data_IF_660179606159
#
_entry.id   IF_660179606159
#
_cell.length_a   1.000
_cell.length_b   1.000
_cell.length_c   1.000
_cell.angle_alpha   90.00
_cell.angle_beta   90.00
_cell.angle_gamma   90.00
#
_symmetry.space_group_name_H-M   'P 1'
#
loop_
_entity.id
_entity.type
_entity.pdbx_description
1 polymer ?
#
# COMPACT_ATOMS: atom_id res chain seq x y z
N UNK A 1 -1.15 -14.16 9.01
CA UNK A 1 -0.59 -14.28 7.56
C UNK A 1 1.16 -14.66 8.07
N UNK A 2 1.86 -15.68 7.31
CA UNK A 2 2.79 -16.51 7.60
C UNK A 2 3.74 -15.18 6.89
N UNK A 3 5.39 -15.29 7.68
CA UNK A 3 6.37 -14.56 6.85
C UNK A 3 7.15 -15.74 6.86
N UNK A 4 8.05 -15.89 5.85
CA UNK A 4 9.41 -16.86 6.40
C UNK A 4 10.84 -15.83 5.76
N UNK A 5 11.87 -16.38 6.36
CA UNK A 5 13.35 -15.52 5.41
C UNK A 5 14.17 -16.58 6.02
N UNK A 6 15.01 -16.79 4.81
CA UNK A 6 16.35 -17.28 4.53
C UNK A 6 17.46 -16.56 4.43
N UNK A 7 18.19 -16.80 5.50
CA UNK A 7 19.36 -15.36 5.36
C UNK A 7 20.99 -16.87 5.92
N UNK A 8 21.50 -16.13 5.37
CA UNK A 8 22.99 -16.91 5.27
C UNK A 8 23.99 -15.45 6.03
N UNK A 9 24.73 -15.76 6.67
CA UNK A 9 25.61 -15.57 7.84
C UNK A 9 27.26 -15.50 7.16
N UNK A 10 28.12 -14.38 7.15
CA UNK A 10 28.97 -14.96 6.92
C UNK A 10 30.34 -14.23 8.22
N UNK A 11 30.87 -14.87 9.09
CA UNK A 11 31.52 -14.28 10.00
C UNK A 11 32.96 -13.45 9.41
N UNK A 12 33.23 -12.25 9.31
CA UNK A 12 34.06 -11.78 8.54
C UNK A 12 35.46 -11.73 9.86
N UNK A 13 34.77 -11.08 10.94
CA UNK A 13 36.30 -10.98 12.16
C UNK A 13 35.18 -11.25 13.61
N UNK A 14 35.70 -11.33 14.30
CA UNK A 14 35.81 -11.77 16.36
C UNK A 14 34.01 -11.06 16.12
N UNK A 15 33.61 -9.59 15.74
CA UNK A 15 32.91 -8.22 15.85
C UNK A 15 32.43 -8.23 14.90
N UNK A 16 32.68 -8.80 13.84
CA UNK A 16 31.79 -8.21 12.72
C UNK A 16 31.33 -9.27 11.79
N UNK A 17 30.25 -9.31 11.34
CA UNK A 17 29.30 -10.17 10.95
C UNK A 17 28.63 -9.68 9.36
N UNK A 18 28.94 -9.82 8.17
CA UNK A 18 27.69 -9.91 6.72
C UNK A 18 27.05 -11.14 6.54
N UNK A 19 25.69 -10.40 6.12
CA UNK A 19 25.05 -10.89 6.17
C UNK A 19 24.04 -10.94 5.05
N UNK A 20 23.54 -11.91 3.98
CA UNK A 20 22.68 -11.76 3.22
C UNK A 20 21.12 -12.74 3.41
N UNK A 21 19.90 -12.18 2.93
CA UNK A 21 18.81 -13.19 3.25
C UNK A 21 17.83 -12.28 1.72
N UNK A 22 16.67 -13.19 2.31
CA UNK A 22 15.61 -12.58 1.83
C UNK A 22 14.16 -12.84 2.67
N UNK A 23 13.64 -11.69 2.54
CA UNK A 23 12.73 -12.18 3.47
C UNK A 23 11.19 -11.92 2.53
N UNK A 24 10.34 -12.99 2.89
CA UNK A 24 9.36 -13.68 1.86
C UNK A 24 8.06 -13.60 2.88
N UNK A 25 6.73 -13.42 2.07
CA UNK A 25 5.37 -13.71 2.71
C UNK A 25 4.50 -13.16 2.28
N UNK A 26 3.15 -13.08 2.74
CA UNK A 26 1.60 -12.06 2.31
C UNK A 26 1.70 -11.12 3.16
N UNK A 27 1.50 -9.83 1.57
CA UNK A 27 1.09 -8.84 2.63
C UNK A 27 -0.40 -8.65 1.87
N UNK A 28 -1.09 -7.07 2.62
CA UNK A 28 -2.03 -6.89 1.95
C UNK A 28 -1.68 -5.11 1.87
N UNK A 29 -2.16 -4.81 1.10
CA UNK A 29 -2.52 -3.22 0.74
C UNK A 29 -3.94 -3.19 1.29
N UNK A 30 -4.18 -1.73 1.81
CA UNK A 30 -5.49 -1.55 1.62
C UNK A 30 -5.82 0.10 1.11
N UNK A 31 -6.84 0.37 0.63
CA UNK A 31 -6.86 2.10 0.46
C UNK A 31 -8.38 2.38 0.83
N UNK A 32 -8.23 3.10 1.67
CA UNK A 32 -9.78 3.52 2.23
C UNK A 32 -10.27 5.02 1.46
N UNK A 33 -11.09 4.66 0.99
CA UNK A 33 -11.75 5.97 -0.24
C UNK A 33 -13.79 6.24 -0.03
N UNK A 34 -14.14 7.17 0.49
CA UNK A 34 -15.22 7.68 0.66
C UNK A 34 -15.60 7.79 -0.68
N UNK A 35 -17.06 7.38 -0.95
CA UNK A 35 -17.61 7.61 -2.34
C UNK A 35 -18.94 6.40 -2.52
N UNK A 36 -19.72 7.02 -3.20
CA UNK A 36 -21.14 6.77 -3.33
C UNK A 36 -21.03 6.17 -4.33
N UNK A 37 -22.64 5.58 -4.24
CA UNK A 37 -22.80 4.07 -5.20
C UNK A 37 -23.20 4.13 -6.26
N UNK A 38 -22.37 2.71 -6.54
CA UNK A 38 -21.95 2.48 -8.19
C UNK A 38 -21.22 0.94 -8.20
N UNK A 39 -21.78 0.13 -9.31
CA UNK A 39 -21.29 -1.28 -9.41
C UNK A 39 -19.31 -1.00 -9.55
N UNK A 40 -18.94 -1.86 -8.66
CA UNK A 40 -17.24 -1.45 -8.67
C UNK A 40 -16.60 -2.06 -10.28
N UNK A 41 -16.18 -0.88 -10.70
CA UNK A 41 -14.77 -0.88 -11.84
C UNK A 41 -13.85 0.16 -11.01
N UNK A 42 -12.74 0.02 -11.42
CA UNK A 42 -11.02 0.53 -11.61
C UNK A 42 -10.78 2.00 -11.67
N UNK A 43 -11.94 1.66 -13.01
CA UNK A 43 -11.76 3.15 -13.89
C UNK A 43 -12.85 4.36 -13.19
N UNK A 44 -14.16 3.51 -12.18
CA UNK A 44 -15.47 4.41 -11.67
C UNK A 44 -14.98 4.81 -10.12
N UNK A 45 -14.23 3.80 -9.51
CA UNK A 45 -13.87 4.24 -8.51
C UNK A 45 -13.35 5.41 -7.27
N UNK A 46 -12.28 6.29 -8.38
CA UNK A 46 -12.23 7.61 -8.02
C UNK A 46 -12.45 8.04 -8.66
N UNK A 47 -13.79 8.30 -9.08
CA UNK A 47 -14.35 9.56 -9.76
C UNK A 47 -15.30 10.02 -8.97
N UNK A 48 -15.65 11.52 -9.06
CA UNK A 48 -16.34 12.37 -8.22
C UNK A 48 -18.02 11.96 -8.61
N UNK A 49 -19.39 11.79 -8.14
CA UNK A 49 -20.48 11.32 -8.75
C UNK A 49 -21.22 12.80 -8.73
N UNK A 50 -20.60 13.91 -8.31
CA UNK A 50 -21.07 15.20 -8.25
C UNK A 50 -21.02 15.92 -9.80
N UNK A 51 -20.07 15.52 -10.12
CA UNK A 51 -19.82 16.27 -11.73
C UNK A 51 -18.34 16.15 -11.99
N UNK A 52 -18.27 17.17 -13.51
CA UNK A 52 -16.90 16.51 -14.28
C UNK A 52 -16.24 17.82 -13.60
N UNK A 53 -14.98 17.33 -13.01
CA UNK A 53 -14.01 18.57 -13.13
C UNK A 53 -13.26 18.50 -13.92
N UNK A 54 -12.69 20.19 -14.20
CA UNK A 54 -11.70 20.25 -15.55
C UNK A 54 -10.50 20.55 -14.94
N UNK A 55 -9.94 20.16 -16.28
CA UNK A 55 -8.42 20.64 -15.83
C UNK A 55 -7.49 22.09 -14.70
N UNK A 56 -8.34 23.11 -14.56
CA UNK A 56 -8.16 24.25 -13.60
C UNK A 56 -8.85 23.43 -12.42
N UNK A 57 -9.27 22.94 -12.01
CA UNK A 57 -9.73 22.86 -10.58
C UNK A 57 -11.24 22.73 -10.32
N UNK A 58 -12.56 23.48 -11.46
CA UNK A 58 -13.25 23.48 -11.29
C UNK A 58 -14.29 22.35 -11.31
N UNK A 59 -15.39 22.55 -10.41
CA UNK A 59 -16.06 21.37 -10.72
C UNK A 59 -17.77 22.09 -11.30
N UNK A 60 -17.81 21.03 -12.31
CA UNK A 60 -19.53 21.33 -13.29
C UNK A 60 -20.08 20.56 -13.12
N UNK A 61 -21.62 20.63 -12.56
CA UNK A 61 -22.75 19.77 -12.07
C UNK A 61 -23.74 19.85 -13.24
N UNK A 62 -24.38 18.76 -13.56
CA UNK A 62 -25.95 18.67 -14.44
C UNK A 62 -26.62 19.89 -13.60
N UNK A 63 -27.61 21.05 -14.13
CA UNK A 63 -28.27 21.35 -13.42
C UNK A 63 -29.50 21.54 -14.63
N UNK A 64 -31.09 21.40 -13.84
CA UNK A 64 -32.11 21.31 -15.32
C UNK A 64 -32.21 22.60 -15.88
N UNK A 65 -33.00 22.50 -17.19
CA UNK A 65 -33.23 23.71 -17.80
C UNK A 65 -33.96 24.69 -16.95
N UNK A 66 -34.69 24.59 -16.01
CA UNK A 66 -35.19 25.13 -14.96
C UNK A 66 -35.22 25.65 -14.10
N UNK A 67 -33.40 25.34 -13.89
CA UNK A 67 -32.27 25.30 -12.62
C UNK A 67 -31.06 26.26 -12.69
N UNK A 68 -31.44 26.76 -13.82
CA UNK A 68 -30.47 27.39 -14.61
C UNK A 68 -30.44 28.91 -14.16
N UNK A 69 -31.29 29.36 -14.12
CA UNK A 69 -31.43 31.11 -13.55
C UNK A 69 -31.43 31.38 -12.24
N UNK A 70 -31.72 30.46 -11.33
CA UNK A 70 -31.35 30.32 -10.06
C UNK A 70 -31.07 28.70 -9.32
N UNK A 71 -30.02 28.74 -9.64
CA UNK A 71 -29.58 27.35 -9.12
C UNK A 71 -29.66 26.92 -7.56
N UNK A 72 -30.22 26.70 -6.85
CA UNK A 72 -30.33 25.91 -5.58
C UNK A 72 -29.27 25.00 -4.80
N UNK A 73 -28.39 25.24 -4.69
CA UNK A 73 -27.00 24.39 -4.84
C UNK A 73 -27.22 23.81 -3.14
N UNK A 74 -28.19 22.81 -2.99
CA UNK A 74 -28.20 21.88 -1.57
C UNK A 74 -27.71 20.84 -1.64
N UNK A 75 -26.57 20.71 -0.54
CA UNK A 75 -25.92 19.05 -1.00
C UNK A 75 -27.11 18.32 -0.36
N UNK A 76 -27.38 17.05 -1.24
CA UNK A 76 -28.56 16.21 -0.55
C UNK A 76 -27.65 15.73 0.70
N UNK A 77 -28.75 15.02 1.53
CA UNK A 77 -28.22 14.34 2.33
C UNK A 77 -27.83 12.77 1.72
N UNK A 78 -26.60 12.92 1.86
CA UNK A 78 -25.57 11.70 1.02
C UNK A 78 -24.96 10.81 2.25
N UNK A 79 -25.56 9.33 2.39
CA UNK A 79 -24.93 8.46 2.94
C UNK A 79 -23.60 8.35 2.63
N UNK A 80 -22.50 8.91 3.41
CA UNK A 80 -21.12 8.54 3.02
C UNK A 80 -20.59 7.06 3.02
N UNK A 81 -20.49 6.06 2.29
CA UNK A 81 -20.12 5.04 2.64
C UNK A 81 -18.56 4.84 2.11
N UNK A 82 -17.97 4.74 3.26
CA UNK A 82 -16.62 4.38 3.31
C UNK A 82 -16.25 2.82 2.45
N UNK A 83 -15.53 3.15 1.64
CA UNK A 83 -14.83 1.75 0.44
C UNK A 83 -13.38 1.47 0.85
N UNK A 84 -13.63 0.27 1.06
CA UNK A 84 -11.85 -0.39 1.10
C UNK A 84 -11.86 -0.65 -0.05
N UNK A 85 -10.46 -0.72 -0.74
CA UNK A 85 -10.26 -0.76 -1.64
C UNK A 85 -8.72 -1.54 -1.36
N UNK A 86 -8.62 -3.30 -1.05
CA UNK A 86 -7.73 -3.38 -0.51
C UNK A 86 -7.09 -4.76 -1.84
N UNK A 87 -6.03 -5.66 -1.40
CA UNK A 87 -5.47 -6.45 -2.17
C UNK A 87 -4.32 -7.38 -1.15
N UNK A 88 -4.44 -8.69 -1.64
CA UNK A 88 -3.64 -9.86 -0.62
C UNK A 88 -2.18 -9.52 -1.77
N UNK A 89 -1.16 -9.81 -1.93
CA UNK A 89 0.06 -10.35 -2.72
C UNK A 89 1.24 -10.88 -1.54
N UNK A 90 1.40 -11.60 -2.35
CA UNK A 90 3.13 -12.36 -2.15
C UNK A 90 4.27 -11.01 -2.31
N UNK A 91 4.81 -10.43 -1.27
CA UNK A 91 6.36 -9.86 -1.05
C UNK A 91 7.61 -10.75 -0.74
N UNK A 92 8.55 -10.10 -1.45
CA UNK A 92 9.77 -10.71 -1.81
C UNK A 92 10.62 -9.79 -1.71
N UNK A 93 11.42 -9.73 -0.56
CA UNK A 93 12.66 -8.80 0.00
C UNK A 93 13.68 -9.10 0.56
N UNK A 94 14.17 -9.12 -0.72
CA UNK A 94 15.90 -9.54 -0.88
C UNK A 94 16.60 -8.30 0.36
N UNK A 95 17.77 -9.18 1.30
CA UNK A 95 18.59 -7.81 1.65
C UNK A 95 19.66 -7.91 2.05
N UNK A 96 20.57 -7.08 2.48
CA UNK A 96 22.47 -7.12 2.97
C UNK A 96 21.71 -6.67 4.62
N UNK A 97 22.87 -7.32 5.25
CA UNK A 97 22.57 -6.58 6.37
C UNK A 97 24.34 -6.71 6.88
N UNK A 98 24.57 -5.88 8.08
CA UNK A 98 26.22 -5.88 8.58
C UNK A 98 25.53 -5.88 10.22
N UNK A 99 26.08 -6.73 10.98
CA UNK A 99 26.00 -6.93 12.59
C UNK A 99 27.29 -6.44 12.93
N UNK A 100 27.59 -5.17 13.76
CA UNK A 100 29.19 -5.21 14.35
C UNK A 100 28.63 -5.18 15.80
N UNK A 101 29.40 -6.00 16.81
CA UNK A 101 29.63 -5.62 17.87
C UNK A 101 30.76 -5.46 18.29
N UNK A 102 30.12 -4.09 19.12
CA UNK A 102 31.57 -2.80 19.69
C UNK A 102 31.91 -2.89 20.87
N UNK A 103 30.77 -3.59 22.18
CA UNK A 103 30.79 -3.60 23.52
C UNK A 103 31.06 -5.37 23.45
N UNK A 104 31.11 -6.10 24.73
CA UNK A 104 30.59 -7.05 25.49
C UNK A 104 29.14 -7.12 24.76
N UNK A 105 28.43 -6.60 25.63
CA UNK A 105 27.12 -6.27 25.82
C UNK A 105 26.02 -5.58 24.68
N UNK A 106 27.40 -4.98 23.55
CA UNK A 106 26.36 -4.09 22.72
C UNK A 106 26.71 -4.30 21.71
N UNK A 107 25.42 -4.58 20.44
CA UNK A 107 26.24 -4.81 19.09
C UNK A 107 24.94 -3.95 18.58
N UNK A 108 25.16 -3.66 17.01
CA UNK A 108 24.18 -2.76 16.29
C UNK A 108 24.28 -3.73 14.59
N UNK A 109 22.97 -4.27 14.36
CA UNK A 109 22.92 -4.48 12.99
C UNK A 109 22.13 -3.41 11.77
N UNK A 110 22.97 -3.39 10.95
CA UNK A 110 21.90 -2.31 9.73
C UNK A 110 21.61 -3.39 8.78
N UNK A 111 20.91 -3.22 8.36
CA UNK A 111 20.07 -3.81 7.02
C UNK A 111 19.62 -3.08 6.00
N UNK A 112 19.51 -3.11 4.72
CA UNK A 112 19.46 -2.85 3.39
C UNK A 112 18.91 -3.66 2.69
N UNK A 113 17.29 -3.33 1.88
CA UNK A 113 16.80 -4.19 1.08
C UNK A 113 15.89 -3.43 0.32
N UNK A 114 15.28 -4.19 -0.38
CA UNK A 114 14.03 -3.31 -1.47
C UNK A 114 12.83 -4.92 -1.44
N UNK A 115 11.87 -4.37 -0.79
CA UNK A 115 10.71 -4.85 -0.90
C UNK A 115 10.06 -4.56 -2.69
N UNK A 116 9.29 -6.16 -2.48
CA UNK A 116 8.44 -5.85 -4.31
C UNK A 116 7.51 -7.23 -3.80
N UNK A 117 6.77 -6.63 -4.29
CA UNK A 117 5.16 -7.62 -4.12
C UNK A 117 4.23 -7.13 -5.59
N UNK A 118 4.12 -8.44 -6.14
CA UNK A 118 3.14 -7.78 -7.51
C UNK A 118 1.53 -8.52 -7.12
N UNK A 119 0.33 -7.68 -7.34
CA UNK A 119 -1.00 -7.91 -7.39
C UNK A 119 -1.05 -8.12 -8.73
N UNK A 120 -1.28 -9.30 -8.89
CA UNK A 120 -1.99 -9.67 -10.49
C UNK A 120 -3.32 -8.77 -11.07
N UNK A 121 -3.68 -8.95 -12.29
CA UNK A 121 -5.09 -7.97 -12.65
C UNK A 121 -6.49 -8.70 -12.16
N UNK A 122 -7.21 -7.74 -11.98
CA UNK A 122 -8.42 -8.50 -11.06
C UNK A 122 -8.40 -8.85 -9.65
N UNK A 123 -7.55 -8.71 -8.63
CA UNK A 123 -7.19 -9.16 -7.50
C UNK A 123 -7.43 -8.39 -6.40
N UNK A 124 -7.73 -7.10 -6.97
CA UNK A 124 -8.21 -5.67 -5.86
C UNK A 124 -9.99 -6.75 -5.68
N UNK A 125 -9.81 -5.65 -4.12
CA UNK A 125 -11.10 -6.09 -3.70
C UNK A 125 -11.78 -5.44 -3.02
N UNK A 126 -13.22 -4.19 -3.21
CA UNK A 126 -13.82 -3.98 -2.36
C UNK A 126 -14.35 -4.24 -1.11
N UNK A 127 -14.43 -3.85 -0.43
CA UNK A 127 -14.86 -3.56 0.78
C UNK A 127 -14.64 -5.27 1.24
N UNK A 128 -13.30 -5.69 1.18
CA UNK A 128 -12.62 -7.13 1.49
C UNK A 128 -13.76 -8.25 1.15
N UNK A 129 -14.79 -7.95 0.09
CA UNK A 129 -15.78 -9.04 -0.19
C UNK A 129 -15.57 -9.14 -2.14
N UNK A 130 -16.13 -8.16 -2.15
CA UNK A 130 -16.12 -7.90 -3.76
C UNK A 130 -14.93 -7.37 -4.89
N UNK A 131 -15.06 -8.24 -5.52
CA UNK A 131 -13.66 -8.60 -6.47
C UNK A 131 -14.06 -7.04 -7.41
N UNK A 132 -12.78 -6.76 -7.80
CA UNK A 132 -12.89 -5.70 -8.80
C UNK A 132 -12.55 -6.24 -10.00
N UNK A 133 -12.85 -6.96 -10.86
CA UNK A 133 -12.45 -7.98 -12.07
C UNK A 133 -11.52 -7.11 -13.04
N UNK A 134 -11.71 -5.88 -13.42
CA UNK A 134 -11.11 -5.26 -14.29
C UNK A 134 -10.23 -4.18 -13.56
N UNK A 135 -9.48 -4.26 -12.47
CA UNK A 135 -8.30 -3.90 -11.48
C UNK A 135 -6.93 -3.91 -12.13
N UNK A 136 -6.33 -3.08 -13.05
CA UNK A 136 -4.83 -3.16 -13.50
C UNK A 136 -3.75 -4.23 -12.77
N UNK A 137 -3.38 -4.86 -13.39
CA UNK A 137 -2.18 -5.54 -12.22
C UNK A 137 -0.87 -4.19 -11.97
N UNK A 138 -0.53 -4.31 -10.47
CA UNK A 138 -0.03 -3.25 -10.11
C UNK A 138 1.24 -3.88 -9.15
N UNK A 139 2.26 -3.04 -9.32
CA UNK A 139 3.16 -3.69 -8.34
C UNK A 139 3.42 -2.50 -7.20
N UNK A 140 3.52 -3.28 -5.63
CA UNK A 140 4.45 -2.08 -4.42
C UNK A 140 5.55 -2.44 -4.55
N UNK A 141 6.63 -1.56 -4.48
CA UNK A 141 8.15 -1.75 -4.02
C UNK A 141 8.43 -0.24 -3.60
N UNK A 142 9.80 -0.76 -3.22
CA UNK A 142 10.29 0.22 -2.24
C UNK A 142 11.49 -0.34 -1.65
N UNK A 143 12.67 0.86 -0.83
CA UNK A 143 13.96 0.51 -0.20
C UNK A 143 13.38 0.23 1.09
N UNK A 144 14.10 -0.63 1.85
CA UNK A 144 14.06 -1.07 3.32
C UNK A 144 14.77 -0.69 3.93
N UNK A 145 15.09 0.02 4.87
CA UNK A 145 15.98 -0.09 6.02
C UNK A 145 15.48 -0.48 7.71
N UNK A 146 16.50 -1.54 8.54
CA UNK A 146 15.80 -1.91 9.35
C UNK A 146 17.35 -1.78 10.29
N UNK A 147 17.50 -1.26 11.66
CA UNK A 147 18.44 -1.01 12.72
C UNK A 147 17.97 -1.52 14.04
N UNK A 148 18.39 -3.11 14.13
CA UNK A 148 18.53 -3.43 15.65
C UNK A 148 19.94 -3.52 16.57
N UNK A 149 19.24 -2.86 17.81
CA UNK A 149 20.49 -3.09 18.61
C UNK A 149 20.00 -3.96 19.78
N UNK A 150 21.57 -4.83 19.70
CA UNK A 150 21.53 -5.88 20.87
C UNK A 150 22.20 -5.60 22.46
N UNK A 151 21.34 -5.63 23.28
CA UNK A 151 21.77 -4.65 24.38
C UNK A 151 22.00 -6.19 25.32
N UNK A 152 23.06 -6.76 25.82
CA UNK A 152 22.83 -7.65 26.92
C UNK A 152 22.71 -7.19 28.43
N UNK A 153 22.11 -7.89 29.05
CA UNK A 153 21.72 -7.78 30.66
C UNK A 153 23.17 -8.06 31.30
#
# INVERSE_FOLDING_TARGET
MGAASIEYVMPLLQDFELSAGALMGLARAGIAVDQQSGNPRWGTIFNNVYGTMDSTGTLYYGVSAGEYDEPVILPGTIPGLLRDVSATFFNFQPYVAVKWQFLERLGLRISVGFNKGTIPAGNWVLNGRTKISDSPASAIQGASFRTMLYIGL
#
